data_IF_767447815578
#
_entry.id   IF_767447815578
#
_cell.length_a   1.000
_cell.length_b   1.000
_cell.length_c   1.000
_cell.angle_alpha   90.00
_cell.angle_beta   90.00
_cell.angle_gamma   90.00
#
_symmetry.space_group_name_H-M   'P 1'
#
loop_
_entity.id
_entity.type
_entity.pdbx_description
1 polymer ?
#
# COMPACT_ATOMS: atom_id res chain seq x y z
N UNK A 1 21.32 4.71 6.32
CA UNK A 1 19.96 3.94 5.12
C UNK A 1 19.26 3.64 5.18
N UNK A 2 17.93 4.60 4.75
CA UNK A 2 16.50 3.68 4.76
C UNK A 2 15.99 2.87 4.23
N UNK A 3 15.34 1.78 4.65
CA UNK A 3 15.13 0.59 4.92
C UNK A 3 13.57 0.32 5.08
N UNK A 4 13.40 -0.47 4.65
CA UNK A 4 11.41 -0.88 5.10
C UNK A 4 11.19 -2.54 4.45
N UNK A 5 10.35 -2.87 5.04
CA UNK A 5 9.89 -3.97 5.07
C UNK A 5 8.40 -3.74 4.45
N UNK A 6 7.51 -4.50 3.97
CA UNK A 6 5.96 -4.42 4.25
C UNK A 6 5.99 -6.09 4.13
N UNK A 7 4.44 -6.31 4.72
CA UNK A 7 4.06 -7.69 5.40
C UNK A 7 2.91 -7.69 5.37
N UNK A 8 1.84 -8.70 5.19
CA UNK A 8 0.15 -8.92 5.11
C UNK A 8 -0.40 -9.76 3.50
N UNK A 9 -1.59 -9.84 3.82
CA UNK A 9 -2.18 -10.94 2.88
C UNK A 9 -3.12 -9.80 2.43
N UNK A 10 -4.01 -10.09 0.86
CA UNK A 10 -4.94 -9.46 0.85
C UNK A 10 -6.14 -9.31 1.17
N UNK A 11 -6.24 -11.01 1.89
CA UNK A 11 -7.89 -11.21 2.99
C UNK A 11 -6.99 -11.53 4.24
N UNK A 12 -6.06 -10.90 4.62
CA UNK A 12 -5.24 -11.09 5.72
C UNK A 12 -6.01 -10.33 6.86
N UNK A 13 -5.66 -10.20 8.03
CA UNK A 13 -6.25 -9.51 9.20
C UNK A 13 -5.78 -7.83 9.08
N UNK A 14 -4.92 -7.50 8.44
CA UNK A 14 -3.82 -6.72 8.97
C UNK A 14 -2.93 -6.48 7.41
N UNK A 15 -2.36 -5.27 7.28
CA UNK A 15 -1.25 -5.40 6.44
C UNK A 15 -0.08 -4.61 7.46
N UNK A 16 0.89 -5.08 7.46
CA UNK A 16 2.06 -4.32 8.17
C UNK A 16 3.23 -3.84 7.37
N UNK A 17 3.84 -2.53 8.29
CA UNK A 17 5.05 -2.23 7.08
C UNK A 17 5.89 -1.55 8.57
N UNK A 18 7.18 -1.20 8.81
CA UNK A 18 8.38 -0.91 9.28
C UNK A 18 9.32 -0.44 8.70
N UNK A 19 9.77 0.92 8.88
CA UNK A 19 10.46 1.59 8.49
C UNK A 19 11.80 1.86 9.12
N UNK A 20 12.65 1.73 8.50
CA UNK A 20 14.26 1.88 9.51
C UNK A 20 14.92 3.00 9.15
N UNK A 21 15.81 3.81 9.41
CA UNK A 21 17.45 4.61 9.23
C UNK A 21 16.37 5.86 9.30
N UNK A 22 14.80 6.28 9.64
CA UNK A 22 13.90 7.96 9.51
C UNK A 22 15.53 8.62 10.88
N UNK A 23 15.88 9.96 10.74
CA UNK A 23 16.16 10.35 11.32
C UNK A 23 15.46 11.02 12.16
N UNK A 24 15.49 10.96 13.66
CA UNK A 24 14.62 11.58 14.85
C UNK A 24 14.34 13.06 14.21
N UNK A 25 13.27 13.51 15.34
CA UNK A 25 12.71 14.67 15.12
C UNK A 25 11.81 15.03 14.08
N UNK A 26 11.99 14.61 12.68
CA UNK A 26 11.01 14.31 11.87
C UNK A 26 9.48 14.14 12.29
N UNK A 27 8.33 15.48 11.56
CA UNK A 27 7.26 15.46 12.39
C UNK A 27 6.28 14.99 11.60
N UNK A 28 5.41 13.44 12.03
CA UNK A 28 4.67 12.87 11.02
C UNK A 28 2.84 13.02 11.45
N UNK A 29 1.95 12.99 10.26
CA UNK A 29 1.03 13.25 10.16
C UNK A 29 -0.02 12.36 9.91
N UNK A 30 -0.59 11.38 10.42
CA UNK A 30 -1.24 10.85 10.17
C UNK A 30 -2.56 11.23 9.23
N UNK A 31 -3.23 11.97 9.46
CA UNK A 31 -4.10 12.46 8.20
C UNK A 31 -3.73 12.30 7.00
N UNK A 32 -2.51 13.61 6.64
CA UNK A 32 -1.52 13.10 5.34
C UNK A 32 -1.92 11.51 5.18
N UNK A 33 -1.44 10.37 5.70
CA UNK A 33 -1.03 9.62 5.00
C UNK A 33 -2.50 8.90 4.70
N UNK A 34 -3.83 9.28 5.51
CA UNK A 34 -5.03 8.99 5.04
C UNK A 34 -5.37 9.36 4.27
N UNK A 35 -4.90 10.73 3.81
CA UNK A 35 -5.21 11.09 2.31
C UNK A 35 -4.43 10.33 1.15
N UNK A 36 -3.44 10.15 1.23
CA UNK A 36 -2.64 9.33 0.11
C UNK A 36 -3.42 8.23 -0.11
N UNK A 37 -3.71 7.51 0.63
CA UNK A 37 -4.43 6.21 1.00
C UNK A 37 -5.89 6.27 0.08
N UNK A 38 -6.79 7.23 0.50
CA UNK A 38 -7.47 8.07 -0.16
C UNK A 38 -7.18 7.86 -1.73
N UNK A 39 -6.33 8.79 -1.88
CA UNK A 39 -5.97 9.19 -3.36
C UNK A 39 -6.35 7.88 -3.98
N UNK A 40 -5.06 6.74 -3.03
CA UNK A 40 -4.93 5.32 -4.02
C UNK A 40 -5.97 4.20 -4.55
N UNK A 41 -7.31 4.82 -2.99
CA UNK A 41 -8.29 3.99 -3.63
C UNK A 41 -9.39 5.14 -4.19
N UNK A 42 -8.92 5.98 -5.16
CA UNK A 42 -9.82 6.64 -6.09
C UNK A 42 -9.34 6.22 -7.77
N UNK A 43 -10.00 6.81 -8.58
CA UNK A 43 -10.24 6.28 -9.73
C UNK A 43 -11.09 6.05 -10.62
N UNK A 44 -11.88 6.19 -11.69
CA UNK A 44 -12.62 5.83 -12.18
C UNK A 44 -12.57 3.85 -12.60
N UNK A 45 -13.74 3.50 -12.46
CA UNK A 45 -13.63 2.01 -12.94
C UNK A 45 -12.83 1.05 -11.68
N UNK A 46 -12.87 1.95 -10.10
CA UNK A 46 -12.08 1.08 -9.25
C UNK A 46 -13.54 0.04 -8.53
N UNK A 47 -13.35 -0.97 -8.48
CA UNK A 47 -14.44 -2.02 -7.84
C UNK A 47 -14.73 -1.98 -6.71
N UNK A 48 -16.05 -2.79 -6.56
CA UNK A 48 -16.58 -2.88 -5.35
C UNK A 48 -15.58 -2.97 -3.76
N UNK A 49 -14.37 -3.65 -4.13
CA UNK A 49 -13.29 -3.49 -2.34
C UNK A 49 -13.48 -2.59 -2.07
N UNK A 50 -13.23 -1.43 -3.05
CA UNK A 50 -12.40 -0.02 -2.63
C UNK A 50 -13.69 1.02 -2.17
N UNK A 51 -14.90 -0.20 -1.97
CA UNK A 51 -16.23 0.98 -1.41
C UNK A 51 -16.42 0.36 -0.14
N UNK A 52 -15.63 -0.78 0.15
CA UNK A 52 -15.62 -1.80 1.63
C UNK A 52 -14.64 -0.94 2.42
N UNK A 53 -13.65 -1.33 1.94
CA UNK A 53 -12.14 -0.72 2.52
C UNK A 53 -12.15 0.86 2.50
N UNK A 54 -11.74 1.50 4.15
CA UNK A 54 -11.56 2.88 4.32
C UNK A 54 -10.12 2.69 5.22
N UNK A 55 -9.19 2.38 4.27
CA UNK A 55 -7.88 2.16 4.73
C UNK A 55 -7.16 3.89 5.67
N UNK A 56 -7.18 2.73 6.75
CA UNK A 56 -6.28 4.19 7.67
C UNK A 56 -5.23 3.48 8.12
N UNK A 57 -4.26 4.22 7.96
CA UNK A 57 -3.19 3.49 8.46
C UNK A 57 -2.89 4.05 10.64
N UNK A 58 -2.30 3.13 11.37
CA UNK A 58 -2.60 3.68 13.08
C UNK A 58 0.02 3.23 12.54
N UNK A 59 0.14 4.36 13.39
CA UNK A 59 1.41 4.31 13.64
C UNK A 59 1.75 3.04 15.41
N UNK A 60 2.32 2.15 14.93
CA UNK A 60 2.55 0.93 16.19
C UNK A 60 3.52 1.54 16.93
N UNK A 61 4.60 2.02 16.63
CA UNK A 61 5.78 2.15 17.14
C UNK A 61 6.90 3.30 16.50
N UNK A 62 8.05 3.88 17.09
CA UNK A 62 8.73 4.77 16.15
C UNK A 62 8.40 6.25 16.52
N UNK A 63 7.33 6.47 17.38
CA UNK A 63 6.73 7.76 17.22
C UNK A 63 6.67 8.54 18.50
N UNK A 64 6.69 9.42 18.78
CA UNK A 64 6.84 10.27 20.41
C UNK A 64 6.21 11.56 20.15
N UNK A 65 5.33 12.18 20.81
CA UNK A 65 4.87 13.15 20.33
C UNK A 65 4.45 13.83 19.25
N UNK A 66 4.16 12.77 18.17
CA UNK A 66 3.97 13.04 16.69
C UNK A 66 5.29 13.32 15.91
N UNK A 67 6.43 12.86 16.44
CA UNK A 67 7.51 12.90 15.92
C UNK A 67 8.49 11.44 16.65
N UNK A 68 9.19 11.53 14.97
CA UNK A 68 10.11 10.24 15.15
C UNK A 68 11.28 10.23 16.14
N UNK A 69 11.86 9.22 16.51
CA UNK A 69 12.72 9.61 17.57
C UNK A 69 13.90 8.69 17.37
N UNK A 70 14.04 8.35 15.89
CA UNK A 70 15.05 7.57 15.07
C UNK A 70 14.47 6.05 15.18
N UNK A 71 14.42 5.44 16.15
CA UNK A 71 14.05 3.46 16.03
C UNK A 71 12.96 3.74 14.86
N UNK A 72 13.19 1.90 14.44
CA UNK A 72 12.13 1.81 13.84
C UNK A 72 10.67 2.28 13.77
N UNK A 73 10.16 2.68 12.73
CA UNK A 73 8.43 3.01 13.02
C UNK A 73 7.82 2.13 11.97
N UNK A 74 6.74 1.78 13.22
CA UNK A 74 5.93 0.87 12.81
C UNK A 74 4.85 1.01 12.23
N UNK A 75 4.17 0.96 11.11
CA UNK A 75 2.84 0.98 10.26
C UNK A 75 1.84 -0.40 10.94
N UNK A 76 0.72 0.21 10.37
CA UNK A 76 -0.26 -1.00 10.57
C UNK A 76 -1.17 -0.42 9.24
N UNK A 77 -1.89 -1.06 9.11
CA UNK A 77 -3.39 -1.17 7.91
C UNK A 77 -4.52 -2.10 8.53
N UNK A 78 -5.45 -1.84 8.80
CA UNK A 78 -6.76 -3.01 9.04
C UNK A 78 -7.27 -3.44 7.88
N UNK A 79 -7.19 -4.64 7.32
CA UNK A 79 -8.38 -5.01 6.60
C UNK A 79 -9.68 -5.35 7.01
N UNK A 80 -10.86 -4.30 6.70
CA UNK A 80 -12.10 -4.32 6.36
C UNK A 80 -12.55 -6.04 6.07
N UNK A 81 -11.94 -6.13 4.86
CA UNK A 81 -13.18 -7.38 4.19
C UNK A 81 -12.49 -8.45 5.19
N UNK A 82 -11.61 -8.66 5.92
CA UNK A 82 -11.22 -9.90 6.99
C UNK A 82 -12.36 -10.54 7.27
N UNK A 83 -13.74 -9.24 8.16
CA UNK A 83 -14.38 -10.26 8.77
C UNK A 83 -15.66 -11.34 7.57
N UNK A 84 -15.50 -10.76 6.41
CA UNK A 84 -16.36 -11.78 5.39
C UNK A 84 -15.55 -12.87 4.92
N UNK A 85 -14.25 -13.16 5.37
CA UNK A 85 -13.47 -13.66 4.79
C UNK A 85 -12.91 -15.27 6.24
N UNK A 86 -13.50 -14.58 7.50
CA UNK A 86 -13.18 -15.82 8.75
C UNK A 86 -13.91 -16.88 8.53
N UNK A 87 -15.13 -16.86 8.38
CA UNK A 87 -16.29 -18.29 8.14
C UNK A 87 -15.88 -18.95 6.63
N UNK A 88 -15.24 -18.13 5.51
CA UNK A 88 -15.40 -18.41 4.23
C UNK A 88 -14.76 -20.04 3.96
N UNK A 89 -15.73 -21.13 3.97
CA UNK A 89 -14.89 -22.14 3.25
C UNK A 89 -14.31 -21.76 1.70
N UNK A 90 -13.23 -22.16 1.71
CA UNK A 90 -12.75 -21.67 -0.28
C UNK A 90 -12.29 -22.97 -0.35
N UNK A 91 -12.68 -23.78 -1.35
CA UNK A 91 -12.22 -25.07 -1.79
C UNK A 91 -10.79 -24.66 -2.85
N UNK A 92 -9.91 -25.54 -2.89
CA UNK A 92 -8.52 -25.19 -3.48
C UNK A 92 -8.73 -24.48 -4.83
N UNK A 93 -7.71 -23.28 -5.27
CA UNK A 93 -7.85 -22.76 -6.34
C UNK A 93 -6.53 -23.20 -7.27
N UNK A 94 -6.92 -24.44 -8.16
CA UNK A 94 -5.93 -25.00 -8.76
C UNK A 94 -5.88 -24.65 -10.46
N UNK A 95 -6.77 -24.01 -11.02
CA UNK A 95 -6.54 -23.36 -12.53
C UNK A 95 -5.75 -22.00 -11.72
N UNK A 96 -4.34 -21.40 -12.48
CA UNK A 96 -4.06 -20.28 -12.93
C UNK A 96 -4.26 -19.31 -13.47
N UNK A 97 -4.41 -18.45 -13.56
CA UNK A 97 -4.95 -16.66 -14.21
C UNK A 97 -3.23 -16.63 -15.02
N UNK A 98 -3.86 -16.50 -16.52
CA UNK A 98 -2.80 -15.82 -17.84
C UNK A 98 -2.50 -14.55 -16.85
N UNK A 99 -1.26 -13.81 -16.75
CA UNK A 99 -0.46 -12.76 -16.50
C UNK A 99 -0.57 -12.62 -14.55
N UNK A 100 -1.30 -13.15 -13.92
CA UNK A 100 -1.00 -13.32 -12.40
C UNK A 100 -0.11 -14.27 -12.48
N UNK A 101 0.92 -14.06 -11.38
CA UNK A 101 1.72 -14.60 -10.48
C UNK A 101 1.38 -16.06 -10.36
N UNK A 102 -0.18 -16.67 -10.12
CA UNK A 102 0.05 -17.98 -9.51
C UNK A 102 0.71 -18.93 -10.04
N UNK A 103 1.02 -19.19 -11.20
CA UNK A 103 1.39 -20.69 -11.81
C UNK A 103 2.97 -20.70 -11.60
N UNK A 104 3.74 -19.50 -11.68
CA UNK A 104 5.12 -19.44 -11.38
C UNK A 104 5.13 -19.70 -9.94
N UNK A 105 4.92 -18.52 -8.99
CA UNK A 105 4.40 -19.11 -7.55
C UNK A 105 3.81 -20.52 -7.00
N UNK A 106 3.12 -21.16 -7.88
CA UNK A 106 3.20 -22.62 -7.30
C UNK A 106 4.05 -23.12 -7.77
N UNK A 107 4.84 -23.34 -8.71
CA UNK A 107 5.94 -23.91 -8.66
C UNK A 107 7.21 -23.43 -8.12
N UNK A 108 7.52 -22.60 -7.65
CA UNK A 108 8.68 -21.82 -6.77
C UNK A 108 8.42 -22.84 -5.85
N UNK A 109 7.06 -22.62 -5.25
CA UNK A 109 6.62 -22.86 -3.32
C UNK A 109 6.18 -24.43 -3.14
N UNK A 110 6.08 -24.78 -4.64
CA UNK A 110 5.11 -26.12 -4.42
C UNK A 110 3.66 -26.06 -3.92
N UNK A 111 3.29 -25.03 -4.46
CA UNK A 111 2.01 -25.36 -3.83
C UNK A 111 0.80 -25.53 -4.81
N UNK A 112 -0.34 -26.60 -4.31
CA UNK A 112 -1.31 -27.49 -4.79
C UNK A 112 -2.14 -26.10 -5.07
N UNK A 113 -2.55 -25.01 -4.03
CA UNK A 113 -3.21 -24.22 -3.75
C UNK A 113 -2.68 -22.62 -4.09
N UNK A 114 -3.12 -22.29 -5.62
CA UNK A 114 -2.76 -21.26 -5.89
C UNK A 114 -3.08 -20.30 -5.33
N UNK A 115 -4.04 -20.24 -4.72
CA UNK A 115 -4.70 -18.62 -3.49
C UNK A 115 -3.39 -18.48 -2.39
N UNK A 116 -2.55 -19.47 -1.79
CA UNK A 116 -0.90 -18.76 -1.42
C UNK A 116 -0.28 -17.72 -1.92
N UNK A 117 -0.25 -17.92 -3.40
CA UNK A 117 -0.13 -17.04 -4.26
C UNK A 117 0.03 -15.75 -4.32
N UNK A 118 -1.59 -16.13 -4.27
CA UNK A 118 -2.45 -14.80 -5.03
C UNK A 118 -2.89 -13.57 -4.22
N UNK A 119 -2.21 -14.11 -2.67
CA UNK A 119 -2.70 -13.75 -0.96
C UNK A 119 -1.75 -12.44 -1.09
N UNK A 120 -0.72 -12.84 -1.42
CA UNK A 120 0.40 -11.77 -1.26
C UNK A 120 1.01 -11.39 -2.70
N UNK A 121 0.81 -11.41 -3.67
CA UNK A 121 0.60 -11.04 -5.63
C UNK A 121 -0.21 -10.08 -5.44
N UNK A 122 -1.69 -10.05 -4.58
CA UNK A 122 -2.23 -9.08 -4.89
C UNK A 122 -1.38 -7.44 -4.58
N UNK A 123 -2.07 -6.77 -5.48
CA UNK A 123 -1.94 -5.15 -5.20
C UNK A 123 -2.46 -4.65 -3.83
N UNK A 124 -2.84 -5.36 -3.39
CA UNK A 124 -3.56 -5.16 -1.53
C UNK A 124 -2.29 -4.20 -0.85
N UNK A 125 -1.12 -5.18 -0.94
CA UNK A 125 -0.04 -4.37 -0.50
C UNK A 125 0.49 -2.92 -0.82
N UNK A 126 0.02 -2.85 -1.76
CA UNK A 126 0.35 -1.29 -1.94
C UNK A 126 -0.03 -0.05 -1.62
N UNK A 127 -1.29 -0.62 -0.72
CA UNK A 127 -1.31 0.59 0.57
C UNK A 127 -0.30 0.85 1.42
N UNK A 128 0.06 -0.81 2.02
CA UNK A 128 1.24 -0.18 2.82
C UNK A 128 2.39 0.54 2.36
N UNK A 129 2.46 0.15 1.15
CA UNK A 129 3.89 1.00 0.41
C UNK A 129 2.89 2.67 -0.13
N UNK A 130 2.09 2.91 -0.27
CA UNK A 130 1.75 4.40 -0.38
C UNK A 130 1.60 4.70 1.22
N UNK A 131 1.40 4.33 2.61
CA UNK A 131 1.55 4.95 3.73
C UNK A 131 3.23 4.78 4.03
N UNK A 132 4.10 4.09 3.31
CA UNK A 132 5.67 3.79 3.55
C UNK A 132 6.67 5.31 2.63
N UNK A 133 5.51 5.71 1.48
CA UNK A 133 5.86 6.49 0.60
C UNK A 133 5.45 7.94 1.05
N UNK A 134 4.20 7.43 1.73
CA UNK A 134 3.65 9.21 2.90
C UNK A 134 4.73 9.53 3.55
N UNK A 135 5.62 8.45 4.69
CA UNK A 135 6.58 8.89 5.55
C UNK A 135 7.67 9.51 5.00
N UNK A 136 8.05 8.64 3.71
CA UNK A 136 9.20 9.12 3.14
C UNK A 136 8.71 10.55 2.27
N UNK A 137 7.83 11.08 1.56
CA UNK A 137 7.43 12.10 1.28
C UNK A 137 7.73 13.20 2.37
N UNK A 138 6.96 12.78 3.82
CA UNK A 138 7.31 13.94 4.47
C UNK A 138 8.72 14.60 4.95
N UNK A 139 9.62 13.36 4.89
CA UNK A 139 11.03 13.90 5.04
C UNK A 139 11.61 14.63 3.84
N UNK A 140 11.19 14.16 2.35
CA UNK A 140 11.61 15.05 1.28
C UNK A 140 11.42 16.33 0.91
N UNK A 141 9.93 16.37 1.94
CA UNK A 141 9.14 18.02 2.52
C UNK A 141 9.95 19.04 3.25
N UNK A 142 10.83 18.37 4.11
CA UNK A 142 11.88 19.53 5.26
C UNK A 142 13.20 19.27 3.89
N UNK A 143 13.41 19.33 2.68
CA UNK A 143 14.03 19.68 1.92
C UNK A 143 13.56 20.32 0.71
N UNK A 144 12.11 21.13 0.63
CA UNK A 144 11.27 21.17 -0.29
C UNK A 144 11.24 20.53 -1.43
N UNK A 145 11.29 19.62 -1.61
CA UNK A 145 11.29 18.75 -2.43
C UNK A 145 9.95 18.21 -2.72
N UNK A 146 8.88 18.26 -3.82
CA UNK A 146 7.68 17.77 -4.23
C UNK A 146 7.61 16.18 -4.92
N UNK A 147 6.44 16.02 -4.94
CA UNK A 147 6.34 14.56 -6.12
C UNK A 147 4.78 14.58 -6.30
N UNK A 148 4.77 14.31 -7.65
CA UNK A 148 3.80 14.50 -8.40
C UNK A 148 3.61 13.26 -9.59
N UNK A 149 2.32 12.57 -9.40
CA UNK A 149 2.01 11.59 -10.66
C UNK A 149 0.83 12.24 -11.36
N UNK A 150 1.06 11.88 -12.63
CA UNK A 150 -0.82 11.99 -13.78
C UNK A 150 -0.61 10.79 -14.46
N UNK A 151 -1.78 10.44 -15.23
CA UNK A 151 -1.58 9.05 -16.44
C UNK A 151 -1.91 9.92 -17.57
N UNK A 152 -0.76 9.41 -18.68
CA UNK A 152 -0.33 9.75 -19.70
C UNK A 152 -1.35 9.26 -20.65
N UNK A 153 -1.39 7.89 -20.17
CA UNK A 153 -2.12 7.34 -21.32
C UNK A 153 -3.26 6.11 -20.61
N UNK A 154 -4.64 5.85 -21.38
CA UNK A 154 -5.39 4.80 -21.19
C UNK A 154 -5.67 3.92 -22.05
N UNK A 155 -5.38 2.87 -22.38
CA UNK A 155 -5.76 1.96 -23.81
C UNK A 155 -4.70 2.75 -24.97
N UNK A 156 -5.82 3.41 -25.63
CA UNK A 156 -5.39 4.09 -26.79
C UNK A 156 -5.40 5.47 -26.92
N UNK A 157 -6.14 6.09 -26.00
CA UNK A 157 -5.77 7.40 -25.54
C UNK A 157 -5.16 7.72 -24.75
N UNK A 158 -4.66 9.21 -25.61
CA UNK A 158 -3.15 9.48 -24.94
C UNK A 158 -3.31 11.20 -24.39
N UNK A 159 -3.20 11.32 -23.34
CA UNK A 159 -3.34 12.56 -22.42
C UNK A 159 -3.01 13.76 -23.92
N UNK A 160 -3.53 14.83 -23.87
CA UNK A 160 -3.06 16.08 -24.70
C UNK A 160 -1.68 17.04 -23.22
N UNK A 161 -0.53 17.20 -23.24
CA UNK A 161 0.35 17.61 -22.50
C UNK A 161 0.23 18.79 -22.20
N UNK A 162 -0.70 18.89 -21.06
CA UNK A 162 -0.89 20.04 -20.10
C UNK A 162 -0.46 19.93 -18.64
N UNK A 163 0.69 20.23 -18.32
CA UNK A 163 1.24 20.08 -17.04
C UNK A 163 2.64 20.96 -16.85
N UNK A 164 1.86 22.16 -16.20
CA UNK A 164 2.14 23.60 -15.57
C UNK A 164 2.11 23.14 -14.15
N UNK A 165 3.09 22.64 -13.88
CA UNK A 165 3.35 22.39 -12.09
C UNK A 165 3.81 23.96 -11.97
N UNK A 166 3.36 24.93 -11.91
CA UNK A 166 3.34 26.17 -11.16
C UNK A 166 2.57 26.36 -9.83
N UNK A 167 3.54 26.66 -8.95
CA UNK A 167 2.89 26.68 -7.56
C UNK A 167 1.73 27.84 -7.14
N UNK A 168 0.87 27.66 -6.64
CA UNK A 168 -0.64 28.81 -6.73
C UNK A 168 0.39 29.85 -4.97
#
# INVERSE_FOLDING_TARGET
>A
MLRFLDAGESHGKYLLGIIEGLPAGLSLNEEKFNLDLKRRQGGYGRGERMKIEQDRVEVLSGLVEGKTIGSPLGLMIKNKDWENWQEKECPPLTISRPGHADFAGAIKYGFKDVRKVLERASARQTAMRVAIGSVANSLLEEFNIEIYSYVLRIGQVKAKRIASFNRF
#
